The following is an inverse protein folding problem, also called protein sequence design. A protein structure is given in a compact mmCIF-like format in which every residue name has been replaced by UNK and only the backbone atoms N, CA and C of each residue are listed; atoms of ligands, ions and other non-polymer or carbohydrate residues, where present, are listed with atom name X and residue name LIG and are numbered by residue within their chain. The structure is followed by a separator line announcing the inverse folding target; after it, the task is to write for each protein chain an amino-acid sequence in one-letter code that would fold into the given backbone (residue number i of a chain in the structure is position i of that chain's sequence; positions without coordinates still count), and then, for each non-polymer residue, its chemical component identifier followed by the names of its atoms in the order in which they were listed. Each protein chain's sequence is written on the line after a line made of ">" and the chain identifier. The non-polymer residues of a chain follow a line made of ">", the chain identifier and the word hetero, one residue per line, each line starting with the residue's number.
data_IF_254794393458
#
_entry.id   IF_254794393458
#
_cell.length_a   1.000
_cell.length_b   1.000
_cell.length_c   1.000
_cell.angle_alpha   90.00
_cell.angle_beta   90.00
_cell.angle_gamma   90.00
#
_symmetry.space_group_name_H-M   'P 1'
#
loop_
_entity.id
_entity.type
_entity.pdbx_description
1 polymer ?
#
# COMPACT_ATOMS: atom_id res chain seq x y z
N UNK A 1 -2.86 3.98 4.98
CA UNK A 1 -2.35 4.92 3.70
C UNK A 1 -3.40 5.11 2.90
N UNK A 2 -4.58 4.10 2.82
CA UNK A 2 -5.79 4.31 1.86
C UNK A 2 -7.32 3.42 2.88
N UNK A 3 -8.12 3.71 2.87
CA UNK A 3 -9.47 3.09 3.20
C UNK A 3 -9.41 1.78 2.49
N UNK A 4 -9.46 1.66 1.26
CA UNK A 4 -9.33 0.24 0.44
C UNK A 4 -7.99 -0.54 0.76
N UNK A 5 -7.11 0.23 1.29
CA UNK A 5 -5.98 -0.67 1.42
C UNK A 5 -6.28 -1.29 2.68
N UNK A 6 -7.02 -1.09 3.65
CA UNK A 6 -7.02 -1.66 5.42
C UNK A 6 -7.16 -3.06 4.95
N UNK A 7 -6.16 -4.30 5.55
CA UNK A 7 -6.21 -5.67 5.94
C UNK A 7 -7.11 -5.95 6.93
N UNK A 8 -7.27 -5.03 7.89
CA UNK A 8 -8.19 -5.87 9.25
C UNK A 8 -8.39 -4.35 9.86
N UNK A 9 -9.97 -4.80 10.85
CA UNK A 9 -10.77 -3.65 11.09
C UNK A 9 -9.72 -2.59 12.18
N UNK A 10 -8.67 -3.21 12.73
CA UNK A 10 -8.08 -2.19 13.73
C UNK A 10 -7.19 -2.03 13.01
N UNK A 11 -6.38 -1.98 11.86
CA UNK A 11 -4.92 -1.89 11.55
C UNK A 11 -5.19 -0.54 11.94
N UNK A 12 -3.71 0.24 12.13
CA UNK A 12 -3.29 1.23 12.79
C UNK A 12 -3.38 2.04 11.11
N UNK A 13 -3.25 3.46 11.08
CA UNK A 13 -3.35 4.29 9.66
C UNK A 13 -2.54 5.14 10.04
N UNK A 14 -2.16 5.68 8.83
CA UNK A 14 -0.97 6.91 8.36
C UNK A 14 -1.55 7.80 6.99
N UNK A 15 -3.17 7.15 6.91
CA UNK A 15 -3.91 7.70 5.84
C UNK A 15 -4.46 9.28 5.71
N UNK A 16 -4.18 9.97 6.81
CA UNK A 16 -4.79 11.29 7.17
C UNK A 16 -4.03 12.04 8.52
N UNK A 17 -4.06 13.05 8.03
CA UNK A 17 -2.89 14.35 8.82
C UNK A 17 -3.76 14.00 10.09
N UNK A 18 -4.86 13.64 10.72
CA UNK A 18 -5.14 13.59 11.91
C UNK A 18 -4.24 12.44 12.46
N UNK A 19 -4.12 11.41 11.81
CA UNK A 19 -3.20 10.58 12.65
C UNK A 19 -1.66 10.86 13.05
N UNK A 20 -1.35 11.93 12.34
CA UNK A 20 0.63 12.30 12.76
C UNK A 20 0.84 12.23 14.67
N UNK A 21 -0.21 13.02 14.88
CA UNK A 21 0.05 13.27 16.69
C UNK A 21 -0.08 11.72 17.04
N UNK A 22 -0.98 10.68 16.82
CA UNK A 22 -1.36 9.37 17.53
C UNK A 22 0.02 9.04 17.02
N UNK A 23 0.91 8.92 16.18
CA UNK A 23 2.13 8.15 15.31
C UNK A 23 3.13 8.55 15.59
N UNK A 24 3.34 9.89 16.33
CA UNK A 24 4.74 11.05 16.65
C UNK A 24 4.66 10.51 18.06
N UNK A 25 3.48 9.90 19.02
CA UNK A 25 3.92 9.38 20.74
C UNK A 25 4.35 8.22 20.17
N UNK A 26 4.02 7.15 19.64
CA UNK A 26 4.81 5.75 18.98
C UNK A 26 6.01 6.36 18.99
N UNK A 27 6.40 6.59 17.05
CA UNK A 27 7.45 7.10 17.12
C UNK A 27 8.61 7.59 17.84
N UNK A 28 7.87 8.23 18.99
CA UNK A 28 9.36 9.17 20.18
C UNK A 28 9.42 7.90 21.44
N UNK A 29 8.41 7.12 21.32
CA UNK A 29 8.30 6.38 22.57
C UNK A 29 9.14 5.11 22.41
N UNK A 30 9.57 5.18 20.90
CA UNK A 30 10.68 3.73 20.56
C UNK A 30 12.06 4.51 20.54
N UNK A 31 11.93 5.36 20.01
CA UNK A 31 13.26 6.24 20.02
C UNK A 31 13.56 6.80 21.22
N UNK A 32 12.89 7.10 22.21
CA UNK A 32 13.61 7.12 23.56
C UNK A 32 14.11 5.99 24.27
N UNK A 33 13.88 5.08 23.67
CA UNK A 33 14.94 3.83 23.99
C UNK A 33 16.08 3.39 23.22
N UNK A 34 16.66 4.42 22.53
CA UNK A 34 18.23 4.40 21.65
C UNK A 34 17.88 3.76 20.22
N UNK A 35 16.54 3.40 19.69
CA UNK A 35 16.44 2.30 18.72
C UNK A 35 15.56 3.29 17.70
N UNK A 36 15.94 2.86 16.46
CA UNK A 36 15.62 3.35 15.29
C UNK A 36 14.24 2.67 14.82
N UNK A 37 13.37 3.76 14.68
CA UNK A 37 11.94 2.82 14.04
C UNK A 37 11.62 3.63 12.56
N UNK A 38 11.40 2.16 11.53
CA UNK A 38 10.49 2.63 10.50
C UNK A 38 9.23 1.83 10.52
N UNK A 39 8.22 2.89 9.50
CA UNK A 39 7.26 2.63 9.30
C UNK A 39 6.93 2.11 7.70
N UNK A 40 6.30 0.64 8.10
CA UNK A 40 5.93 -0.07 7.02
C UNK A 40 4.10 0.03 6.36
N UNK A 41 4.12 0.60 4.80
CA UNK A 41 3.19 1.37 4.23
C UNK A 41 2.57 0.31 3.27
N UNK A 42 1.91 -0.38 3.61
CA UNK A 42 0.77 -1.40 2.75
C UNK A 42 -0.28 -1.28 2.30
N UNK A 43 -0.70 -1.59 1.57
CA UNK A 43 -2.03 -2.01 0.20
C UNK A 43 -2.59 -3.22 0.45
N UNK A 44 -3.68 -3.80 1.26
CA UNK A 44 -3.54 -5.34 1.08
C UNK A 44 -4.49 -5.63 -0.51
N UNK A 45 -4.68 -5.11 -0.83
CA UNK A 45 -5.44 -5.14 -2.28
C UNK A 45 -6.05 -5.95 -2.76
N UNK A 46 -6.39 -6.88 -3.44
CA UNK A 46 -7.06 -8.21 -3.30
C UNK A 46 -6.88 -9.13 -2.00
N UNK A 47 -6.15 -8.81 -0.78
CA UNK A 47 -5.99 -9.58 0.23
C UNK A 47 -7.18 -8.86 1.55
N UNK A 48 -7.96 -7.65 0.98
CA UNK A 48 -8.88 -7.08 1.91
C UNK A 48 -9.93 -7.76 2.02
N UNK A 49 -11.20 -7.49 1.94
CA UNK A 49 -12.51 -7.68 2.50
C UNK A 49 -13.38 -6.90 2.75
N UNK A 50 -14.82 -6.90 1.71
CA UNK A 50 -15.81 -6.01 1.61
C UNK A 50 -16.22 -5.77 3.49
N UNK A 51 -16.06 -6.70 3.99
CA UNK A 51 -16.61 -6.47 5.62
C UNK A 51 -15.41 -5.83 6.20
N UNK A 52 -14.37 -5.51 6.14
CA UNK A 52 -13.36 -4.63 6.92
C UNK A 52 -13.14 -3.02 5.56
N UNK A 53 -13.43 -3.51 4.59
CA UNK A 53 -13.48 -1.98 3.98
C UNK A 53 -14.44 -1.16 3.29
N UNK A 54 -15.76 -1.74 3.83
CA UNK A 54 -17.23 -1.65 3.24
C UNK A 54 -17.64 -1.44 1.49
N UNK A 55 -16.22 -2.31 0.68
CA UNK A 55 -16.69 -2.14 -0.60
C UNK A 55 -16.00 -3.03 -0.96
N UNK A 56 -15.76 -3.65 -2.48
CA UNK A 56 -15.54 -4.51 -3.02
C UNK A 56 -13.69 -4.26 -3.25
N UNK A 57 -12.78 -5.12 -3.10
CA UNK A 57 -11.28 -4.91 -2.70
C UNK A 57 -10.81 -4.81 -4.01
N UNK A 58 -9.88 -4.33 -4.48
CA UNK A 58 -9.14 -3.89 -5.68
C UNK A 58 -8.42 -4.25 -5.79
N UNK A 59 -7.67 -4.53 -6.99
CA UNK A 59 -6.35 -5.04 -7.58
C UNK A 59 -6.04 -4.99 -8.92
N UNK A 60 -4.93 -5.24 -9.55
CA UNK A 60 -4.47 -4.90 -10.90
C UNK A 60 -4.91 -5.64 -11.59
N UNK A 61 -5.98 -6.80 -12.03
CA UNK A 61 -6.56 -7.68 -12.53
C UNK A 61 -7.39 -8.30 -11.33
N UNK A 62 -9.19 -8.39 -12.25
CA UNK A 62 -10.15 -9.00 -11.56
C UNK A 62 -9.85 -11.05 -11.65
N UNK A 63 -8.78 -10.93 -10.30
CA UNK A 63 -8.21 -12.17 -9.89
C UNK A 63 -8.19 -12.44 -8.61
N UNK A 64 -8.79 -13.53 -7.73
CA UNK A 64 -9.10 -14.08 -6.89
C UNK A 64 -7.28 -13.98 -6.37
N UNK A 65 -7.52 -13.55 -5.02
CA UNK A 65 -5.82 -13.46 -4.48
C UNK A 65 -5.33 -15.09 -4.25
N UNK A 66 -4.47 -15.68 -5.18
CA UNK A 66 -4.19 -17.24 -4.91
C UNK A 66 -3.48 -17.51 -3.60
N UNK A 67 -3.16 -16.63 -2.64
CA UNK A 67 -2.38 -16.65 -1.28
C UNK A 67 -3.68 -16.85 -0.28
N UNK A 68 -4.96 -16.88 -0.97
CA UNK A 68 -6.05 -16.74 0.50
C UNK A 68 -7.28 -17.20 -0.89
N UNK A 69 -7.79 -18.49 -0.45
CA UNK A 69 -9.15 -19.26 -1.24
C UNK A 69 -10.46 -18.43 -0.61
N UNK A 70 -10.33 -17.62 0.45
CA UNK A 70 -11.75 -17.23 0.47
C UNK A 70 -11.98 -16.00 0.47
N UNK A 71 -11.12 -14.98 -0.44
CA UNK A 71 -11.07 -14.05 -0.56
C UNK A 71 -12.18 -13.79 -1.98
N UNK A 72 -12.87 -12.93 -2.37
CA UNK A 72 -13.57 -12.51 -3.48
C UNK A 72 -12.64 -11.93 -4.02
N UNK A 73 -13.23 -12.24 -5.79
CA UNK A 73 -12.91 -11.81 -6.71
C UNK A 73 -12.73 -9.52 -6.33
N UNK A 74 -11.34 -9.47 -6.75
CA UNK A 74 -11.43 -7.62 -6.54
C UNK A 74 -11.64 -7.37 -7.88
N UNK A 75 -12.09 -6.00 -7.77
CA UNK A 75 -12.64 -5.18 -9.28
C UNK A 75 -11.01 -4.63 -9.86
N UNK A 76 -10.81 -4.91 -11.32
CA UNK A 76 -9.57 -4.14 -11.69
C UNK A 76 -9.73 -2.35 -11.44
N UNK A 77 -8.72 -2.60 -10.80
CA UNK A 77 -8.07 -0.98 -10.82
C UNK A 77 -7.79 0.20 -12.08
N UNK A 78 -8.67 1.14 -12.42
CA UNK A 78 -8.22 2.46 -13.37
C UNK A 78 -6.71 2.66 -13.18
N UNK A 79 -6.27 3.37 -14.69
CA UNK A 79 -4.97 3.83 -14.48
C UNK A 79 -4.99 5.28 -13.66
N UNK A 80 -6.26 5.75 -13.40
CA UNK A 80 -6.31 7.03 -13.03
C UNK A 80 -6.36 6.67 -10.88
N UNK A 81 -6.73 5.35 -10.97
CA UNK A 81 -6.82 4.87 -9.66
C UNK A 81 -5.82 4.64 -9.15
N UNK A 82 -4.44 3.48 -10.16
CA UNK A 82 -3.53 3.87 -9.78
C UNK A 82 -2.81 4.39 -9.29
N UNK A 83 -2.81 5.88 -10.21
CA UNK A 83 -1.97 7.06 -9.65
C UNK A 83 -2.59 7.57 -8.76
N UNK A 84 -3.66 7.60 -8.42
CA UNK A 84 -3.84 7.88 -7.28
C UNK A 84 -3.05 7.24 -5.61
N UNK A 85 -3.37 6.12 -5.77
CA UNK A 85 -2.82 4.81 -4.91
C UNK A 85 -1.20 5.15 -4.81
N UNK A 86 -0.65 6.24 -6.11
CA UNK A 86 0.96 6.12 -5.40
C UNK A 86 1.13 7.25 -5.22
N UNK A 87 0.03 8.25 -5.52
CA UNK A 87 0.12 9.45 -4.17
C UNK A 87 -0.26 9.31 -2.86
N UNK A 88 -1.00 8.65 -3.15
CA UNK A 88 -1.30 7.96 -0.95
C UNK A 88 -0.19 7.16 -0.59
N UNK A 89 0.42 6.31 -1.23
CA UNK A 89 1.95 5.93 -0.71
C UNK A 89 2.93 7.27 -0.37
N UNK A 90 2.98 8.05 -1.53
CA UNK A 90 3.74 9.12 -1.10
C UNK A 90 3.69 10.09 0.39
N UNK A 91 2.09 10.48 -0.09
CA UNK A 91 1.51 11.39 1.15
C UNK A 91 1.88 10.10 2.72
N UNK A 92 1.83 9.39 2.63
CA UNK A 92 2.18 8.12 3.82
C UNK A 92 3.49 8.23 4.24
N UNK A 93 4.41 8.25 3.29
CA UNK A 93 5.92 8.56 3.78
C UNK A 93 5.97 10.06 3.95
N UNK A 94 5.65 10.89 3.45
CA UNK A 94 5.66 12.26 3.80
C UNK A 94 4.90 12.71 5.49
N UNK A 95 3.83 12.03 5.72
CA UNK A 95 3.29 11.84 7.19
C UNK A 95 4.63 11.11 8.02
N UNK A 96 5.06 9.93 7.38
CA UNK A 96 5.98 9.45 8.38
C UNK A 96 6.85 9.93 8.77
N UNK A 97 7.69 11.00 8.01
CA UNK A 97 8.78 11.57 7.97
C UNK A 97 8.57 12.66 8.89
N UNK A 98 7.16 13.43 8.70
CA UNK A 98 6.29 14.30 9.80
C UNK A 98 6.04 14.01 11.03
N UNK A 99 5.72 12.37 11.44
CA UNK A 99 5.72 11.54 12.71
C UNK A 99 6.89 11.41 13.45
N UNK A 100 8.03 12.03 12.82
CA UNK A 100 9.32 11.77 13.30
C UNK A 100 9.81 9.92 13.39
N UNK A 101 9.48 9.12 12.07
CA UNK A 101 9.81 7.66 11.88
C UNK A 101 11.43 8.21 11.03
N UNK A 102 12.41 7.12 11.54
CA UNK A 102 13.68 7.25 10.48
C UNK A 102 13.49 6.82 9.34
N UNK A 103 12.50 6.00 8.78
CA UNK A 103 12.55 5.98 7.47
C UNK A 103 10.90 5.06 7.31
N UNK A 104 11.01 4.76 5.99
CA UNK A 104 9.58 3.93 5.78
C UNK A 104 9.67 2.45 4.51
N UNK A 105 9.28 1.54 5.17
CA UNK A 105 9.12 0.46 4.33
C UNK A 105 7.97 0.31 3.48
N UNK A 106 8.05 0.36 2.08
CA UNK A 106 7.38 -0.41 1.06
C UNK A 106 6.69 -1.70 0.69
N UNK A 107 5.62 -1.89 1.37
CA UNK A 107 5.22 -3.21 1.40
C UNK A 107 4.95 -3.83 0.40
N UNK A 108 5.79 -5.24 -0.24
CA UNK A 108 5.80 -5.59 -2.07
C UNK A 108 5.52 -6.81 -1.82
N UNK A 109 5.45 -7.77 -0.82
CA UNK A 109 5.76 -9.18 -0.47
C UNK A 109 3.91 -9.56 0.54
N UNK A 110 3.89 -10.85 0.02
CA UNK A 110 2.83 -11.55 1.01
C UNK A 110 1.45 -11.54 0.26
N UNK A 111 1.50 -11.30 -0.97
CA UNK A 111 0.20 -11.25 -2.01
C UNK A 111 -0.86 -10.01 -1.60
N UNK A 112 0.13 -8.65 -1.47
CA UNK A 112 -0.47 -7.83 -1.25
C UNK A 112 -0.84 -6.74 -2.55
N UNK A 113 -0.79 -5.38 -2.52
CA UNK A 113 -1.42 -4.97 -3.64
C UNK A 113 -0.36 -5.15 -4.68
N UNK A 114 0.93 -4.30 -4.01
CA UNK A 114 2.40 -4.16 -4.82
C UNK A 114 3.01 -5.69 -5.40
N UNK A 115 2.93 -6.69 -4.31
CA UNK A 115 3.18 -7.73 -4.76
C UNK A 115 2.34 -8.11 -5.90
N UNK A 116 0.90 -7.93 -5.83
CA UNK A 116 0.37 -8.60 -6.92
C UNK A 116 0.25 -7.83 -8.19
N UNK A 117 0.82 -6.61 -8.60
CA UNK A 117 1.45 -5.73 -9.76
C UNK A 117 2.18 -6.27 -9.65
N UNK A 118 3.50 -6.96 -9.11
CA UNK A 118 4.85 -7.60 -9.37
C UNK A 118 4.71 -8.85 -10.12
N UNK A 119 3.56 -9.80 -9.25
CA UNK A 119 3.21 -11.27 -9.75
C UNK A 119 2.28 -11.27 -11.08
N UNK A 120 3.45 -12.18 -12.36
CA UNK A 120 2.07 -12.06 -13.64
C UNK A 120 1.21 -13.40 -13.25
N UNK A 121 1.00 -14.08 -12.45
CA UNK A 121 0.08 -14.43 -11.61
C UNK A 121 -1.22 -13.77 -11.56
N UNK A 122 -1.24 -12.36 -10.86
CA UNK A 122 -2.25 -11.82 -10.58
C UNK A 122 -2.46 -10.30 -10.78
N UNK A 123 -1.21 -9.81 -11.96
CA UNK A 123 -1.47 -9.01 -13.08
C UNK A 123 -1.49 -9.69 -14.15
N UNK A 124 -2.78 -9.52 -15.06
CA UNK A 124 -3.31 -9.57 -16.10
C UNK A 124 -3.23 -8.20 -17.47
N UNK A 125 -2.89 -7.31 -16.78
CA UNK A 125 -3.50 -6.05 -17.24
C UNK A 125 -2.40 -5.92 -19.00
N UNK A 126 -2.82 -5.24 -20.00
CA UNK A 126 -2.50 -5.40 -21.12
C UNK A 126 -1.99 -3.50 -21.25
N UNK A 127 -2.20 -2.27 -20.42
CA UNK A 127 -1.59 -1.42 -19.73
C UNK A 127 -0.27 -1.31 -19.65
N UNK A 128 0.29 -0.25 -19.26
CA UNK A 128 1.26 0.40 -18.87
C UNK A 128 1.93 -0.49 -17.42
N UNK A 129 1.39 -0.47 -16.67
CA UNK A 129 1.28 -1.28 -15.19
C UNK A 129 0.92 -2.56 -15.46
N UNK A 130 1.26 -3.72 -16.54
CA UNK A 130 1.32 -4.87 -16.93
C UNK A 130 1.94 -5.35 -17.88
N UNK A 131 1.99 -7.10 -18.51
CA UNK A 131 2.75 -7.08 -19.66
C UNK A 131 3.97 -7.57 -18.96
N UNK A 132 5.05 -6.95 -19.24
CA UNK A 132 6.38 -7.53 -19.30
C UNK A 132 6.71 -7.22 -17.52
N UNK A 133 8.10 -6.98 -17.64
CA UNK A 133 9.09 -6.86 -16.01
C UNK A 133 8.61 -5.29 -15.64
N UNK A 134 8.44 -4.25 -16.57
CA UNK A 134 8.83 -2.86 -16.89
C UNK A 134 7.76 -1.90 -16.08
N UNK A 135 6.40 -2.86 -16.89
CA UNK A 135 5.12 -2.14 -16.53
C UNK A 135 4.43 -2.95 -15.31
N UNK A 136 4.87 -3.88 -15.17
CA UNK A 136 5.09 -4.69 -13.39
C UNK A 136 5.45 -3.77 -12.34
N UNK A 137 6.75 -3.79 -12.38
CA UNK A 137 7.44 -2.68 -11.67
C UNK A 137 7.35 -1.29 -11.54
N UNK A 138 6.43 -0.43 -12.68
CA UNK A 138 6.10 0.80 -12.85
C UNK A 138 5.89 1.58 -11.69
N UNK A 139 4.36 0.59 -10.82
CA UNK A 139 4.20 1.63 -9.98
C UNK A 139 5.23 1.68 -9.17
N UNK A 140 6.20 0.25 -8.45
CA UNK A 140 7.02 0.36 -7.48
C UNK A 140 7.99 1.82 -7.86
N UNK A 141 8.55 1.85 -8.73
CA UNK A 141 10.02 2.95 -8.95
C UNK A 141 8.67 4.50 -9.20
N UNK A 142 7.58 4.19 -9.38
CA UNK A 142 7.18 5.63 -9.11
C UNK A 142 6.59 6.24 -7.89
N UNK A 143 6.60 5.32 -7.13
CA UNK A 143 6.14 4.99 -5.58
C UNK A 143 7.87 5.78 -4.28
N UNK A 144 8.96 5.07 -5.49
CA UNK A 144 10.09 5.35 -5.02
C UNK A 144 10.78 6.75 -5.29
N UNK A 145 10.66 6.89 -6.57
CA UNK A 145 11.01 8.35 -7.21
C UNK A 145 10.08 9.37 -6.50
N UNK A 146 8.95 9.28 -6.43
CA UNK A 146 7.89 10.38 -5.83
C UNK A 146 8.36 11.03 -4.43
N UNK A 147 8.83 9.44 -3.94
CA UNK A 147 8.75 9.36 -2.18
C UNK A 147 9.94 10.32 -1.87
N UNK A 148 11.34 10.32 -2.53
CA UNK A 148 12.64 10.84 -2.43
C UNK A 148 12.68 12.06 -3.01
N UNK A 149 12.08 12.72 -3.92
CA UNK A 149 11.14 13.74 -4.25
C UNK A 149 10.50 15.08 -3.03
N UNK A 150 10.43 14.27 -2.08
CA UNK A 150 9.33 14.83 -0.54
C UNK A 150 10.16 15.14 0.75
#
# INVERSE_FOLDING_TARGET
>A
MDLLGKASKNQTSIADDSTIDGMKKLANLVKSNDSNVVLQISHAGSSASEEVIGQKPVAPSAIKNPSKSTTEIPRELTVEEIEQIIEKFVDAAVRAKKAGFDGVEIHSAHGYLLNQFLSPITNKRTDEYGGDIDGRIKIHLEIIRKSEKK
#
